data_IF_259288988884
#
_entry.id   IF_259288988884
#
_cell.length_a   1.000
_cell.length_b   1.000
_cell.length_c   1.000
_cell.angle_alpha   90.00
_cell.angle_beta   90.00
_cell.angle_gamma   90.00
#
_symmetry.space_group_name_H-M   'P 1'
#
loop_
_entity.id
_entity.type
_entity.pdbx_description
1 polymer ?
#
# COMPACT_ATOMS: atom_id res chain seq x y z
N UNK A 1 48.91 -62.66 -25.89
CA UNK A 1 48.48 -62.08 -25.07
C UNK A 1 47.94 -60.72 -24.08
N UNK A 2 47.21 -60.30 -24.20
CA UNK A 2 46.86 -59.02 -23.61
C UNK A 2 47.74 -57.78 -23.41
N UNK A 3 47.29 -57.10 -24.48
CA UNK A 3 46.92 -55.66 -23.42
C UNK A 3 46.07 -54.60 -23.96
N UNK A 4 44.64 -54.77 -23.91
CA UNK A 4 43.55 -53.43 -23.70
C UNK A 4 43.76 -52.01 -23.54
N UNK A 5 44.46 -50.89 -23.90
CA UNK A 5 44.19 -49.75 -23.34
C UNK A 5 42.90 -49.15 -23.31
N UNK A 6 42.49 -49.16 -22.23
CA UNK A 6 41.05 -48.94 -21.49
C UNK A 6 41.42 -47.23 -21.15
N UNK A 7 41.69 -45.85 -21.80
CA UNK A 7 41.53 -45.00 -21.32
C UNK A 7 40.31 -44.41 -20.44
N UNK A 8 40.29 -44.13 -19.19
CA UNK A 8 39.37 -44.01 -18.05
C UNK A 8 39.79 -42.28 -17.91
N UNK A 9 38.64 -41.64 -18.97
CA UNK A 9 38.61 -40.32 -18.41
C UNK A 9 37.69 -40.07 -17.34
N UNK A 10 38.60 -39.34 -16.12
CA UNK A 10 38.16 -38.68 -14.87
C UNK A 10 38.03 -37.23 -15.11
N UNK A 11 36.96 -37.38 -15.30
CA UNK A 11 36.07 -36.05 -15.08
C UNK A 11 35.99 -35.83 -13.57
N UNK A 12 36.42 -35.07 -13.44
CA UNK A 12 36.22 -34.32 -12.05
C UNK A 12 35.49 -33.12 -12.14
N UNK A 13 33.73 -33.25 -12.12
CA UNK A 13 33.28 -32.42 -11.65
C UNK A 13 33.12 -31.56 -10.42
N UNK A 14 33.57 -30.88 -10.47
CA UNK A 14 33.59 -29.74 -8.75
C UNK A 14 32.50 -28.84 -8.60
N UNK A 15 31.68 -29.61 -8.27
CA UNK A 15 30.25 -29.36 -7.40
C UNK A 15 30.86 -27.69 -6.69
N UNK A 16 30.81 -26.73 -7.75
CA UNK A 16 30.56 -25.72 -6.52
C UNK A 16 28.97 -25.62 -6.05
N UNK A 17 29.11 -25.85 -4.38
CA UNK A 17 27.91 -26.04 -3.66
C UNK A 17 28.30 -24.23 -3.68
N UNK A 18 27.33 -23.43 -4.25
CA UNK A 18 27.00 -22.01 -3.58
C UNK A 18 26.00 -22.28 -2.65
N UNK A 19 26.72 -22.54 -1.85
CA UNK A 19 25.48 -22.34 -0.15
C UNK A 19 25.29 -21.08 -0.70
N UNK A 20 24.11 -21.09 -0.95
CA UNK A 20 22.87 -20.19 -0.92
C UNK A 20 22.55 -20.04 0.80
N UNK A 21 23.13 -19.30 1.65
CA UNK A 21 23.12 -18.93 2.73
C UNK A 21 21.20 -18.81 2.34
N UNK A 22 20.58 -19.75 3.52
CA UNK A 22 19.10 -19.08 3.87
C UNK A 22 19.18 -17.92 4.29
N UNK A 23 18.87 -16.67 3.72
CA UNK A 23 18.35 -15.23 4.09
C UNK A 23 17.51 -15.63 5.20
N UNK A 24 17.79 -15.83 6.52
CA UNK A 24 16.96 -15.56 7.39
C UNK A 24 15.43 -14.83 7.33
N UNK A 25 14.70 -15.06 6.08
CA UNK A 25 13.39 -13.87 5.83
C UNK A 25 12.35 -13.54 6.88
N UNK A 26 13.10 -13.63 8.15
CA UNK A 26 12.02 -13.93 9.01
C UNK A 26 11.69 -11.66 9.08
N UNK A 27 10.53 -11.14 8.34
CA UNK A 27 9.86 -10.14 8.19
C UNK A 27 9.11 -10.14 9.91
N UNK A 28 9.12 -9.05 9.94
CA UNK A 28 8.52 -8.93 11.62
C UNK A 28 7.82 -7.33 11.79
N UNK A 29 6.73 -7.56 11.39
CA UNK A 29 5.40 -6.39 11.57
C UNK A 29 5.15 -5.76 12.95
N UNK A 30 5.66 -4.87 13.19
CA UNK A 30 5.47 -4.13 15.04
C UNK A 30 4.20 -2.91 14.33
N UNK A 31 3.02 -3.82 14.80
CA UNK A 31 1.91 -3.08 14.30
C UNK A 31 0.35 -2.56 15.08
N UNK A 32 -0.56 -1.94 14.59
CA UNK A 32 -1.82 -2.31 15.08
C UNK A 32 -3.07 -2.08 13.81
N UNK A 33 -4.08 -2.31 14.05
CA UNK A 33 -5.37 -2.10 13.41
C UNK A 33 -5.49 -0.92 13.23
N UNK A 34 -5.56 0.24 14.39
CA UNK A 34 -5.80 1.67 14.46
C UNK A 34 -4.65 2.40 13.74
N UNK A 35 -3.30 1.97 13.17
CA UNK A 35 -2.28 2.92 12.87
C UNK A 35 -2.36 2.63 11.26
N UNK A 36 -1.18 3.41 10.66
CA UNK A 36 -0.77 2.91 9.51
C UNK A 36 -0.31 1.45 9.02
N UNK A 37 -0.21 0.28 9.76
CA UNK A 37 0.00 -0.83 9.41
C UNK A 37 -0.79 -1.63 8.63
N UNK A 38 -2.17 -1.38 8.76
CA UNK A 38 -2.45 -1.99 7.70
C UNK A 38 -2.06 -2.01 6.07
N UNK A 39 -1.99 -0.71 5.92
CA UNK A 39 -1.74 -0.52 4.51
C UNK A 39 0.31 -1.47 4.13
N UNK A 40 1.01 -1.69 4.94
CA UNK A 40 2.25 -2.67 4.96
C UNK A 40 1.68 -4.40 4.93
N UNK A 41 0.71 -4.38 6.14
CA UNK A 41 0.02 -5.46 6.12
C UNK A 41 -0.25 -5.86 4.81
N UNK A 42 -1.16 -4.87 4.04
CA UNK A 42 -1.77 -5.37 2.68
C UNK A 42 -0.72 -5.66 1.51
N UNK A 43 0.82 -4.75 1.45
CA UNK A 43 1.84 -4.83 0.12
C UNK A 43 2.46 -6.29 0.88
N UNK A 44 2.53 -6.73 2.00
CA UNK A 44 2.95 -8.08 2.40
C UNK A 44 2.20 -9.33 1.58
N UNK A 45 0.70 -9.17 2.42
CA UNK A 45 -0.42 -10.12 1.76
C UNK A 45 -0.30 -10.47 0.09
N UNK A 46 -0.07 -8.92 -0.27
CA UNK A 46 -0.23 -8.79 -1.66
C UNK A 46 1.01 -9.37 -2.55
N UNK A 47 1.87 -9.30 -2.09
CA UNK A 47 3.44 -10.16 -2.46
C UNK A 47 3.71 -11.55 -1.94
N UNK A 48 2.20 -12.39 -1.07
CA UNK A 48 2.22 -13.65 -0.89
C UNK A 48 3.80 -13.66 0.26
N UNK A 49 4.03 -12.46 0.73
CA UNK A 49 5.33 -12.48 1.53
C UNK A 49 4.41 -13.21 3.40
N UNK A 50 5.45 -14.46 3.67
CA UNK A 50 5.20 -14.39 5.10
C UNK A 50 5.87 -13.49 6.26
N UNK A 51 5.44 -13.20 7.23
CA UNK A 51 5.95 -12.28 7.83
C UNK A 51 5.37 -12.33 9.88
N UNK A 52 5.69 -12.42 10.66
CA UNK A 52 5.45 -12.34 12.03
C UNK A 52 4.74 -11.02 12.47
N UNK A 53 3.35 -10.84 12.94
CA UNK A 53 2.88 -9.82 13.32
C UNK A 53 3.18 -9.71 14.88
N UNK A 54 4.08 -8.36 15.45
CA UNK A 54 4.34 -8.01 16.56
C UNK A 54 3.35 -7.31 17.57
N UNK A 55 3.14 -7.31 18.58
CA UNK A 55 2.42 -5.92 19.50
C UNK A 55 3.03 -4.98 18.94
N UNK A 56 2.15 -3.64 19.04
CA UNK A 56 2.94 -2.53 18.69
C UNK A 56 4.17 -1.63 19.47
N UNK A 57 3.92 -2.55 21.38
CA UNK A 57 4.79 -2.11 22.29
C UNK A 57 5.64 -3.42 22.52
N UNK A 58 6.64 -3.30 23.32
CA UNK A 58 7.69 -2.30 23.18
C UNK A 58 8.17 -2.65 21.97
N UNK A 59 8.67 -1.93 21.16
CA UNK A 59 9.40 -1.55 19.50
C UNK A 59 10.39 -0.69 19.46
N UNK A 60 11.17 -0.74 18.29
CA UNK A 60 12.50 -0.44 18.22
C UNK A 60 12.38 0.88 17.53
N UNK A 61 11.62 1.25 17.22
CA UNK A 61 11.08 2.95 16.76
C UNK A 61 11.60 3.68 17.48
N UNK A 62 12.35 4.47 17.13
CA UNK A 62 12.90 5.82 17.95
C UNK A 62 12.18 6.89 18.76
N UNK A 63 10.97 7.15 17.81
CA UNK A 63 9.82 7.96 18.49
C UNK A 63 8.31 7.09 19.30
N UNK A 64 8.84 5.23 18.86
CA UNK A 64 8.28 4.38 19.52
C UNK A 64 6.75 4.58 18.74
N UNK A 65 6.60 4.94 17.28
CA UNK A 65 5.21 4.54 16.87
C UNK A 65 4.93 3.10 15.70
N UNK A 66 4.24 2.80 15.03
CA UNK A 66 3.81 1.96 13.80
C UNK A 66 3.02 2.72 13.19
N UNK A 67 3.56 1.82 11.83
CA UNK A 67 4.30 0.47 12.31
C UNK A 67 5.79 0.90 11.97
N UNK A 68 6.46 -0.47 12.27
CA UNK A 68 7.93 -0.10 12.09
C UNK A 68 8.14 -1.94 12.08
N UNK A 69 9.30 -1.97 10.88
CA UNK A 69 9.66 -3.23 10.09
C UNK A 69 10.94 -3.91 10.87
N UNK A 70 11.35 -5.06 11.08
CA UNK A 70 12.83 -5.90 11.29
C UNK A 70 12.80 -6.49 10.06
N UNK A 71 13.60 -6.68 9.51
CA UNK A 71 13.72 -7.58 8.33
C UNK A 71 15.09 -8.71 8.85
N UNK A 72 14.51 -9.34 9.33
CA UNK A 72 15.66 -10.73 9.43
C UNK A 72 15.36 -10.65 11.12
N UNK A 73 16.22 -11.55 12.26
CA UNK A 73 15.96 -11.86 13.38
C UNK A 73 16.03 -10.92 14.26
N UNK A 74 14.99 -11.35 15.44
CA UNK A 74 14.56 -10.00 16.47
C UNK A 74 14.90 -10.96 18.08
N UNK A 75 16.36 -11.10 18.13
CA UNK A 75 16.83 -11.44 19.55
C UNK A 75 16.74 -10.33 20.60
N UNK A 76 17.03 -9.01 20.33
CA UNK A 76 17.11 -8.25 21.08
C UNK A 76 16.71 -7.20 20.43
N UNK A 77 15.34 -6.19 20.69
CA UNK A 77 15.48 -5.00 20.52
C UNK A 77 16.07 -3.91 20.18
N UNK A 78 16.95 -3.24 21.16
CA UNK A 78 18.07 -2.91 21.09
C UNK A 78 19.02 -2.74 20.20
N UNK A 79 19.41 -3.88 19.75
CA UNK A 79 20.64 -4.29 18.22
C UNK A 79 19.85 -4.26 17.19
N UNK A 80 18.97 -4.59 17.10
CA UNK A 80 17.85 -4.18 15.75
C UNK A 80 18.01 -2.97 15.12
N UNK A 81 17.54 -2.98 13.38
CA UNK A 81 18.02 -2.00 12.72
C UNK A 81 16.07 -1.71 12.01
N UNK A 82 15.43 -1.11 12.55
CA UNK A 82 14.83 -1.34 12.44
C UNK A 82 14.08 -0.05 11.16
N UNK A 83 13.49 -0.44 10.20
CA UNK A 83 12.67 0.30 9.21
C UNK A 83 11.40 0.90 9.92
N UNK A 84 11.19 2.31 9.77
CA UNK A 84 10.21 3.23 9.88
C UNK A 84 9.58 4.46 9.38
N UNK A 85 8.84 4.65 9.06
CA UNK A 85 8.09 5.26 8.39
C UNK A 85 7.44 4.01 7.09
N UNK A 86 6.19 4.11 7.04
CA UNK A 86 5.09 3.35 6.03
C UNK A 86 5.53 3.76 5.14
N UNK A 87 6.01 4.37 3.75
CA UNK A 87 6.34 4.71 3.03
C UNK A 87 7.61 4.24 3.01
N UNK A 88 8.43 4.12 3.68
CA UNK A 88 9.52 3.53 3.84
C UNK A 88 10.22 1.72 3.77
N UNK A 89 9.19 1.68 4.47
CA UNK A 89 8.74 0.22 4.60
C UNK A 89 8.29 -0.30 3.23
N UNK A 90 7.05 0.43 2.98
CA UNK A 90 6.67 -0.25 1.72
C UNK A 90 7.83 0.22 0.69
N UNK A 91 8.75 0.95 0.10
CA UNK A 91 9.65 0.83 -0.61
C UNK A 91 10.61 -0.24 0.05
N UNK A 92 11.19 -0.26 1.21
CA UNK A 92 11.74 -1.56 1.36
C UNK A 92 11.29 -2.90 1.02
N UNK A 93 10.17 -3.48 1.17
CA UNK A 93 9.76 -4.20 0.79
C UNK A 93 9.44 -4.77 -0.99
N UNK A 94 9.23 -3.39 -1.52
CA UNK A 94 9.50 -3.43 -2.89
C UNK A 94 10.52 -3.70 -3.32
N UNK A 95 11.37 -3.16 -2.93
CA UNK A 95 12.93 -3.08 -3.72
C UNK A 95 13.76 -4.66 -3.64
N UNK A 96 12.98 -5.08 -2.03
CA UNK A 96 14.14 -6.31 -1.84
C UNK A 96 12.97 -7.38 -2.62
N UNK A 97 11.56 -7.46 -2.84
CA UNK A 97 10.61 -8.67 -3.29
C UNK A 97 9.74 -8.35 -4.17
N UNK A 98 9.61 -7.08 -5.10
CA UNK A 98 8.58 -7.30 -5.83
C UNK A 98 9.76 -7.24 -6.95
N UNK A 99 9.24 -7.68 -8.14
CA UNK A 99 10.46 -7.94 -9.70
C UNK A 99 10.22 -7.22 -10.52
N UNK A 100 8.90 -6.05 -10.39
CA UNK A 100 8.27 -5.18 -10.62
C UNK A 100 8.51 -3.69 -10.66
N UNK A 101 9.24 -3.57 -9.59
CA UNK A 101 9.67 -2.46 -8.64
C UNK A 101 11.07 -1.41 -9.42
N UNK A 102 10.32 -0.24 -9.63
CA UNK A 102 11.30 0.53 -9.83
C UNK A 102 11.46 1.85 -9.34
N UNK A 103 12.19 1.90 -8.86
CA UNK A 103 12.71 3.29 -7.98
C UNK A 103 11.83 4.70 -8.59
N UNK A 104 12.01 4.77 -9.82
CA UNK A 104 11.96 6.33 -10.97
C UNK A 104 10.13 6.35 -11.13
N UNK A 105 9.65 5.02 -11.12
CA UNK A 105 7.89 4.79 -11.65
C UNK A 105 7.32 4.71 -10.11
N UNK A 106 8.00 3.99 -9.08
CA UNK A 106 7.08 3.66 -7.81
C UNK A 106 7.34 4.99 -6.44
N UNK A 107 8.92 4.79 -6.77
CA UNK A 107 8.90 5.64 -5.06
C UNK A 107 8.62 7.15 -5.23
N UNK A 108 8.32 7.78 -6.19
CA UNK A 108 7.69 9.17 -6.13
C UNK A 108 6.16 9.09 -5.95
N UNK A 109 5.25 8.19 -5.92
CA UNK A 109 4.14 8.02 -5.56
C UNK A 109 3.68 7.74 -3.97
N UNK A 110 4.88 6.86 -3.99
CA UNK A 110 5.00 6.67 -2.26
C UNK A 110 5.25 7.74 -1.48
N UNK A 111 6.18 8.86 -1.71
CA UNK A 111 6.96 9.70 -1.54
C UNK A 111 5.35 11.01 -1.68
N UNK A 112 4.73 11.10 -2.56
CA UNK A 112 3.70 12.07 -2.51
C UNK A 112 2.67 11.58 -1.83
N UNK A 113 2.00 10.17 -1.51
CA UNK A 113 0.95 9.63 -0.32
C UNK A 113 1.55 9.87 0.50
N UNK A 114 3.02 10.04 1.12
CA UNK A 114 3.12 10.32 2.50
C UNK A 114 3.25 11.74 3.11
N UNK A 115 3.98 12.76 2.23
CA UNK A 115 3.98 13.90 2.42
C UNK A 115 2.88 14.73 1.70
N UNK A 116 1.97 14.75 0.65
CA UNK A 116 1.49 15.46 -0.27
C UNK A 116 0.02 15.08 0.09
N UNK A 117 -0.35 13.87 -0.43
CA UNK A 117 -2.41 13.52 -0.47
C UNK A 117 -1.72 13.51 1.03
N UNK A 118 -1.33 12.44 1.97
CA UNK A 118 -1.54 13.20 3.59
C UNK A 118 -2.65 14.14 4.44
N UNK A 119 -2.07 15.23 3.95
CA UNK A 119 -2.23 16.05 4.27
C UNK A 119 -3.95 16.90 3.78
N UNK A 120 -3.99 16.17 2.57
CA UNK A 120 -5.67 16.60 1.85
C UNK A 120 -6.22 15.57 2.28
N UNK A 121 -5.88 13.78 2.57
CA UNK A 121 -7.30 13.00 2.76
C UNK A 121 -7.30 13.52 4.62
N UNK A 122 -6.51 14.08 5.42
CA UNK A 122 -6.26 14.31 6.93
C UNK A 122 -6.23 15.81 7.45
N UNK A 123 -7.24 16.60 7.51
CA UNK A 123 -6.64 17.49 8.54
C UNK A 123 -6.54 17.78 10.16
N UNK A 124 -5.55 17.69 10.14
CA UNK A 124 -4.96 17.17 11.93
C UNK A 124 -4.91 18.51 12.39
N UNK A 125 -5.47 18.54 13.86
CA UNK A 125 -4.89 19.77 14.83
C UNK A 125 -3.19 19.05 15.32
N UNK A 126 -3.20 20.08 16.14
CA UNK A 126 -1.75 20.19 16.77
C UNK A 126 -1.31 19.10 17.22
N UNK A 127 -2.31 17.96 17.59
CA UNK A 127 -1.92 16.73 18.75
C UNK A 127 -2.36 15.42 17.43
N UNK A 128 -2.19 15.87 16.39
CA UNK A 128 -2.87 14.61 15.34
C UNK A 128 -3.68 14.34 15.35
N UNK A 129 -4.85 14.85 16.06
CA UNK A 129 -5.96 14.17 15.43
C UNK A 129 -7.10 14.50 14.16
N UNK A 130 -7.44 14.04 13.15
CA UNK A 130 -8.14 13.97 12.21
C UNK A 130 -9.30 15.12 12.39
N UNK A 131 -9.45 15.69 12.10
CA UNK A 131 -10.32 16.55 12.21
C UNK A 131 -11.59 16.81 11.02
N UNK A 132 -11.23 16.48 9.86
CA UNK A 132 -11.78 15.90 8.63
C UNK A 132 -10.60 16.03 7.40
N UNK A 133 -11.22 15.88 5.70
CA UNK A 133 -10.84 15.97 4.66
C UNK A 133 -10.73 16.86 3.46
N UNK A 134 -10.10 17.24 2.96
CA UNK A 134 -9.89 17.99 2.03
C UNK A 134 -10.18 17.57 0.61
N UNK A 135 -10.66 16.31 0.67
CA UNK A 135 -11.06 15.94 -0.90
C UNK A 135 -12.22 16.39 -1.13
N UNK A 136 -12.87 16.60 -0.47
CA UNK A 136 -14.10 16.98 -0.62
C UNK A 136 -14.56 18.44 -1.57
N UNK A 137 -13.58 19.44 -1.35
CA UNK A 137 -13.27 20.54 -1.84
C UNK A 137 -11.96 20.08 -3.10
N UNK A 138 -12.03 21.70 -4.07
CA UNK A 138 -11.28 21.78 -5.21
C UNK A 138 -9.94 21.31 -4.70
N UNK A 139 -8.94 20.50 -5.68
CA UNK A 139 -7.13 20.44 -5.33
C UNK A 139 -7.40 19.88 -6.41
N UNK A 140 -5.96 20.80 -6.95
CA UNK A 140 -5.12 20.27 -7.99
C UNK A 140 -4.38 18.95 -8.21
N UNK A 141 -3.86 18.62 -7.21
CA UNK A 141 -3.84 17.29 -6.99
C UNK A 141 -4.48 16.23 -7.16
N UNK A 142 -5.35 16.38 -6.47
CA UNK A 142 -6.60 15.11 -6.42
C UNK A 142 -7.44 15.54 -7.81
N UNK A 143 -7.33 16.46 -8.53
CA UNK A 143 -7.81 16.46 -9.91
C UNK A 143 -6.72 16.01 -10.82
N UNK A 144 -5.38 15.93 -10.88
CA UNK A 144 -4.27 15.26 -11.35
C UNK A 144 -4.64 13.71 -11.38
N UNK A 145 -5.62 13.27 -10.31
CA UNK A 145 -5.69 11.67 -10.17
C UNK A 145 -7.17 11.13 -10.39
N UNK A 146 -7.69 12.28 -10.62
CA UNK A 146 -9.30 12.31 -11.17
C UNK A 146 -9.23 11.94 -12.84
N UNK A 147 -8.54 12.58 -13.25
CA UNK A 147 -7.85 12.65 -14.85
C UNK A 147 -7.07 10.99 -15.50
N UNK A 148 -6.26 10.96 -14.50
CA UNK A 148 -4.96 9.74 -14.63
C UNK A 148 -6.45 8.37 -14.73
N UNK A 149 -6.56 8.52 -13.56
CA UNK A 149 -8.04 7.64 -13.52
C UNK A 149 -9.08 7.40 -14.10
N UNK A 150 -9.30 7.81 -15.15
CA UNK A 150 -9.84 8.06 -15.99
C UNK A 150 -10.15 6.91 -17.09
N UNK A 151 -9.27 6.57 -17.59
CA UNK A 151 -8.50 5.81 -18.41
C UNK A 151 -7.78 4.51 -18.06
N UNK A 152 -7.13 4.97 -16.55
CA UNK A 152 -5.95 3.66 -16.37
C UNK A 152 -6.62 3.39 -14.78
N UNK A 153 -7.14 1.95 -14.79
CA UNK A 153 -7.53 0.72 -13.15
C UNK A 153 -6.09 1.03 -11.80
N UNK A 154 -4.96 1.50 -12.72
CA UNK A 154 -4.06 1.61 -11.49
C UNK A 154 -2.64 2.57 -11.51
N UNK A 155 -2.07 3.15 -11.05
CA UNK A 155 -1.04 4.07 -10.86
C UNK A 155 -0.12 4.41 -12.09
N UNK A 156 0.53 3.04 -11.63
CA UNK A 156 1.69 2.94 -12.26
C UNK A 156 1.22 1.58 -13.39
N UNK A 157 2.21 1.93 -14.91
CA UNK A 157 1.41 1.37 -15.85
C UNK A 157 0.18 0.19 -16.11
N UNK A 158 -1.05 0.85 -15.32
CA UNK A 158 -2.21 0.23 -15.55
C UNK A 158 -2.18 -0.85 -14.81
N UNK A 159 -0.96 -1.29 -13.87
CA UNK A 159 -0.62 -2.22 -12.63
C UNK A 159 -0.74 -2.26 -11.18
N UNK A 160 -1.39 -3.05 -10.77
CA UNK A 160 -1.37 -2.91 -9.40
C UNK A 160 0.10 -2.60 -8.86
N UNK A 161 0.28 -2.30 -7.64
CA UNK A 161 1.82 -1.85 -7.55
C UNK A 161 1.95 -1.40 -6.29
N UNK A 162 2.83 -1.05 -5.54
CA UNK A 162 2.74 -0.37 -4.28
C UNK A 162 2.47 1.54 -4.12
N UNK A 163 2.68 1.62 -5.23
CA UNK A 163 1.86 2.95 -5.78
C UNK A 163 0.99 2.87 -5.32
N UNK A 164 -0.20 2.39 -5.67
CA UNK A 164 -1.26 1.78 -5.55
C UNK A 164 -1.64 1.78 -3.85
N UNK A 165 -0.70 0.94 -3.85
CA UNK A 165 -1.06 0.61 -2.17
C UNK A 165 -0.80 1.85 -1.20
N UNK A 166 -0.14 2.59 -1.39
CA UNK A 166 0.44 3.85 -0.91
C UNK A 166 -1.04 4.76 -1.47
N UNK A 167 -1.21 4.71 -2.06
CA UNK A 167 -2.31 6.11 -2.49
C UNK A 167 -3.36 5.61 -2.33
N UNK A 168 -3.98 4.04 -2.45
CA UNK A 168 -5.44 3.98 -2.05
C UNK A 168 -5.75 3.99 -0.99
N UNK A 169 -4.42 3.51 0.24
CA UNK A 169 -4.16 3.42 1.70
C UNK A 169 -4.84 4.01 2.34
N UNK A 170 -4.09 5.57 1.99
CA UNK A 170 -4.51 6.83 2.36
C UNK A 170 -5.97 7.62 1.68
N UNK A 171 -6.42 6.93 0.51
CA UNK A 171 -7.47 7.66 0.46
C UNK A 171 -9.03 6.63 1.27
N UNK A 172 -8.96 5.46 1.16
CA UNK A 172 -9.33 4.40 1.83
C UNK A 172 -9.83 4.60 3.14
N UNK A 173 -8.86 5.27 4.48
CA UNK A 173 -8.55 5.64 5.52
C UNK A 173 -10.12 6.96 5.58
N UNK A 174 -9.85 7.89 4.33
CA UNK A 174 -11.26 8.85 4.70
C UNK A 174 -12.30 8.35 4.91
N UNK A 175 -12.99 7.12 4.53
CA UNK A 175 -14.17 6.53 4.78
C UNK A 175 -14.00 6.50 6.61
N UNK A 176 -12.97 6.03 7.00
CA UNK A 176 -12.58 5.19 8.32
C UNK A 176 -12.68 6.32 9.42
N UNK A 177 -12.32 7.81 8.81
CA UNK A 177 -12.19 8.81 9.66
C UNK A 177 -13.30 10.01 9.57
N UNK A 178 -14.31 9.96 8.35
CA UNK A 178 -14.87 10.84 8.33
C UNK A 178 -16.58 10.23 7.93
N UNK A 179 -16.74 8.98 7.79
CA UNK A 179 -17.94 8.01 7.42
C UNK A 179 -18.79 8.68 6.99
N UNK A 180 -20.32 9.00 6.88
CA UNK A 180 -21.19 9.68 5.93
C UNK A 180 -21.00 11.38 5.90
N UNK A 181 -20.22 12.21 7.03
CA UNK A 181 -19.83 13.24 7.13
C UNK A 181 -19.43 14.16 5.65
N UNK A 182 -19.12 13.27 4.57
CA UNK A 182 -17.90 14.07 3.63
C UNK A 182 -18.99 13.01 2.26
N UNK A 183 -18.79 13.85 1.12
CA UNK A 183 -18.92 13.09 -0.37
C UNK A 183 -18.02 13.70 -0.83
N UNK A 184 -17.77 12.17 -1.83
CA UNK A 184 -16.47 12.34 -3.32
C UNK A 184 -17.01 12.48 -4.05
N UNK A 185 -18.28 12.55 -4.45
CA UNK A 185 -19.24 12.38 -5.65
C UNK A 185 -18.44 13.44 -6.76
N UNK A 186 -17.60 14.13 -6.45
CA UNK A 186 -16.93 15.18 -7.38
C UNK A 186 -15.72 15.07 -7.65
N UNK A 187 -15.59 13.60 -7.48
CA UNK A 187 -14.25 12.69 -7.74
C UNK A 187 -14.05 11.39 -8.11
N UNK A 188 -15.20 11.49 -9.17
CA UNK A 188 -16.09 10.10 -9.43
C UNK A 188 -14.78 8.45 -9.89
N UNK A 189 -13.50 9.23 -10.37
CA UNK A 189 -12.49 8.48 -11.12
C UNK A 189 -11.84 7.43 -9.67
N UNK A 190 -11.38 8.86 -8.70
CA UNK A 190 -10.84 8.33 -7.60
C UNK A 190 -11.77 7.66 -6.88
N UNK A 191 -13.27 7.98 -6.62
CA UNK A 191 -13.96 7.01 -5.81
C UNK A 191 -14.22 5.43 -6.36
N UNK A 192 -13.98 5.40 -7.83
CA UNK A 192 -13.88 3.99 -8.43
C UNK A 192 -13.02 3.23 -8.15
N UNK A 193 -12.03 3.99 -7.90
CA UNK A 193 -10.05 3.52 -7.61
C UNK A 193 -10.58 3.29 -6.03
N UNK A 194 -10.63 4.01 -5.15
CA UNK A 194 -11.19 3.58 -3.75
C UNK A 194 -11.90 2.13 -3.81
N UNK A 195 -13.11 1.89 -4.12
CA UNK A 195 -13.26 0.62 -4.26
C UNK A 195 -12.85 -1.01 -5.07
N UNK A 196 -12.36 -0.14 -6.06
CA UNK A 196 -11.55 -1.48 -6.75
C UNK A 196 -10.85 -1.69 -5.89
N UNK A 197 -10.00 -0.95 -5.54
CA UNK A 197 -8.52 -1.41 -4.13
C UNK A 197 -9.19 -2.00 -2.74
N UNK A 198 -10.12 -1.63 -2.66
CA UNK A 198 -11.05 -2.42 -1.34
C UNK A 198 -11.56 -3.45 -1.97
N UNK A 199 -11.94 -3.92 -2.83
CA UNK A 199 -12.44 -4.93 -3.45
C UNK A 199 -11.53 -6.03 -3.65
N UNK A 200 -10.15 -5.86 -3.61
CA UNK A 200 -9.03 -6.88 -3.69
C UNK A 200 -8.91 -7.45 -2.20
N UNK A 201 -8.67 -8.91 -2.36
CA UNK A 201 -8.89 -9.85 -1.01
C UNK A 201 -8.07 -9.55 0.01
N UNK A 202 -6.58 -9.38 -0.19
CA UNK A 202 -5.87 -8.77 0.54
C UNK A 202 -6.15 -7.93 1.41
N UNK A 203 -6.73 -6.97 1.14
CA UNK A 203 -7.14 -5.60 1.49
C UNK A 203 -8.03 -5.80 2.62
N UNK A 204 -9.29 -7.29 2.38
CA UNK A 204 -9.94 -6.88 3.50
C UNK A 204 -9.29 -7.77 4.94
N UNK A 205 -8.31 -8.80 4.05
CA UNK A 205 -7.88 -9.32 5.26
C UNK A 205 -6.82 -8.21 6.33
N UNK A 206 -6.00 -7.48 5.61
CA UNK A 206 -5.04 -6.24 6.22
C UNK A 206 -6.03 -5.37 7.15
N UNK A 207 -7.09 -4.97 6.37
CA UNK A 207 -7.73 -3.37 7.03
C UNK A 207 -9.18 -3.87 7.68
N UNK A 208 -9.26 -5.51 7.63
CA UNK A 208 -10.03 -6.07 8.03
C UNK A 208 -11.68 -5.71 7.30
N UNK A 209 -12.55 -6.83 7.63
CA UNK A 209 -13.97 -6.69 7.16
C UNK A 209 -14.94 -5.79 6.78
N UNK A 210 -14.80 -5.13 8.34
CA UNK A 210 -15.74 -4.10 8.81
C UNK A 210 -15.27 -2.46 7.56
N UNK A 211 -14.10 -2.39 7.48
CA UNK A 211 -13.04 -1.06 6.97
C UNK A 211 -14.03 -1.64 5.93
N UNK A 212 -13.39 -2.35 4.44
CA UNK A 212 -13.96 -3.37 3.83
C UNK A 212 -15.35 -2.54 3.45
N UNK A 213 -15.89 -3.17 4.21
CA UNK A 213 -17.53 -2.61 3.65
C UNK A 213 -17.74 -1.19 3.52
N UNK A 214 -17.24 -0.43 4.72
CA UNK A 214 -17.65 0.90 4.44
C UNK A 214 -17.37 1.52 3.80
N UNK A 215 -16.35 1.05 3.46
CA UNK A 215 -15.09 2.05 2.12
C UNK A 215 -16.36 1.25 0.34
N UNK A 216 -16.99 0.21 0.57
CA UNK A 216 -17.46 -0.19 -0.24
C UNK A 216 -19.09 0.62 -0.56
N UNK A 217 -19.54 0.48 0.77
CA UNK A 217 -20.68 1.55 0.37
C UNK A 217 -20.38 2.89 0.50
N UNK A 218 -19.88 3.50 0.89
CA UNK A 218 -19.79 4.90 0.85
C UNK A 218 -19.37 5.37 -0.70
N UNK A 219 -18.23 4.89 -1.14
CA UNK A 219 -18.25 4.69 -2.60
C UNK A 219 -19.50 4.40 -3.12
N UNK A 220 -19.93 3.12 -3.30
CA UNK A 220 -20.97 2.92 -4.09
C UNK A 220 -22.24 4.31 -3.91
N UNK A 221 -22.60 4.74 -2.64
CA UNK A 221 -23.39 5.83 -2.53
C UNK A 221 -22.73 7.01 -3.32
N UNK A 222 -21.53 7.22 -3.49
CA UNK A 222 -21.38 8.58 -4.02
C UNK A 222 -21.00 8.35 -5.53
N UNK A 223 -20.99 7.63 -6.19
CA UNK A 223 -21.39 6.79 -7.24
C UNK A 223 -22.58 6.85 -7.91
N UNK A 224 -23.29 6.97 -6.99
CA UNK A 224 -25.29 7.14 -7.41
C UNK A 224 -25.14 8.69 -7.35
N UNK A 225 -24.91 8.94 -5.90
CA UNK A 225 -25.28 10.50 -6.08
C UNK A 225 -24.66 11.34 -6.97
N UNK A 226 -23.44 11.31 -7.83
CA UNK A 226 -22.40 11.86 -8.94
C UNK A 226 -23.13 11.70 -10.18
N UNK A 227 -23.85 10.73 -10.28
CA UNK A 227 -24.70 10.33 -11.64
C UNK A 227 -26.41 11.12 -11.69
N UNK A 228 -26.73 11.40 -10.25
CA UNK A 228 -27.90 12.23 -10.31
C UNK A 228 -27.75 13.44 -10.69
N UNK A 229 -26.55 14.24 -10.03
CA UNK A 229 -26.74 15.74 -10.16
C UNK A 229 -26.73 16.20 -11.95
N UNK A 230 -26.29 15.56 -12.55
CA UNK A 230 -26.25 16.39 -13.91
C UNK A 230 -27.96 16.16 -15.38
N UNK A 231 -28.95 15.77 -14.67
CA UNK A 231 -30.07 15.55 -14.82
C UNK A 231 -30.84 16.76 -14.59
N UNK A 232 -30.72 17.65 -13.81
CA UNK A 232 -30.81 18.41 -13.51
C UNK A 232 -30.54 20.04 -14.38
N UNK A 233 -29.19 19.89 -14.71
CA UNK A 233 -28.99 21.08 -15.53
C UNK A 233 -29.11 21.22 -17.15
N UNK A 234 -29.88 20.30 -17.50
CA UNK A 234 -30.30 20.56 -19.17
C UNK A 234 -32.00 21.39 -19.15
N UNK A 235 -32.52 22.05 -18.27
CA UNK A 235 -33.83 21.99 -18.34
C UNK A 235 -33.77 23.37 -17.74
N UNK A 236 -32.58 24.44 -17.99
CA UNK A 236 -33.37 25.98 -17.49
C UNK A 236 -32.19 26.57 -18.45
N UNK A 237 -32.28 26.20 -20.00
CA UNK A 237 -31.72 27.10 -20.76
C UNK A 237 -32.12 26.77 -22.23
N UNK A 238 -33.22 27.12 -22.32
CA UNK A 238 -34.29 27.67 -23.89
C UNK A 238 -35.90 28.04 -23.28
N UNK A 239 -35.83 29.51 -22.91
CA UNK A 239 -37.38 30.26 -23.25
C UNK A 239 -37.25 31.26 -22.38
#
# INVERSE_FOLDING_TARGET
>A
MLANVKLLLIVLITAVSTSCALVDTSLHLFGSQGSRSPLVNWYLDELDLSYTQLPPRPNPHPFNQVPCLVDGPVDDLSTCSPIWESGAILLHIATKYDPNYSIEKHAPWVVFANSALDPICFREDSNGRVLGTSLDKPNKKIAVLEEMLADSDYIVDNKFSVADVAIASYLNYVPLFNGDSVSLRGIPNVVRYMQRCAEREKFGGAFGGQHRDMVRGLCGKWLVEGKGGNADKKMFGIF
#
